data_IF_856772952849
#
_entry.id   IF_856772952849
#
_cell.length_a   1.000
_cell.length_b   1.000
_cell.length_c   1.000
_cell.angle_alpha   90.00
_cell.angle_beta   90.00
_cell.angle_gamma   90.00
#
_symmetry.space_group_name_H-M   'P 1'
#
loop_
_entity.id
_entity.type
_entity.pdbx_description
1 polymer ?
#
# COMPACT_ATOMS: atom_id res chain seq x y z
N UNK A 1 -18.94 -6.41 0.14
CA UNK A 1 -20.39 -5.27 0.09
C UNK A 1 -20.75 -5.81 -1.02
N UNK A 2 -22.76 -6.24 -0.79
CA UNK A 2 -23.20 -6.72 -1.72
C UNK A 2 -23.63 -5.03 -2.42
N UNK A 3 -23.79 -4.87 -3.96
CA UNK A 3 -23.73 -4.23 -4.89
C UNK A 3 -22.47 -2.94 -4.79
N UNK A 4 -21.40 -3.25 -4.37
CA UNK A 4 -20.08 -2.63 -4.69
C UNK A 4 -19.51 -3.11 -6.03
N UNK A 5 -19.55 -2.22 -6.89
CA UNK A 5 -18.22 -2.30 -8.04
C UNK A 5 -17.26 -1.99 -8.03
N UNK A 6 -16.07 -2.55 -8.45
CA UNK A 6 -14.93 -2.35 -8.35
C UNK A 6 -14.32 -2.27 -10.21
N UNK A 7 -13.11 -1.13 -10.21
CA UNK A 7 -12.10 -1.04 -11.27
C UNK A 7 -10.66 -1.51 -10.69
N UNK A 8 -10.14 -1.81 -11.66
CA UNK A 8 -8.43 -1.85 -11.12
C UNK A 8 -7.41 -1.68 -12.21
N UNK A 9 -6.40 -1.41 -11.49
CA UNK A 9 -5.59 -1.57 -12.98
C UNK A 9 -4.11 -2.07 -12.50
N UNK A 10 -3.51 -3.01 -13.54
CA UNK A 10 -2.48 -3.94 -12.98
C UNK A 10 -1.16 -3.51 -13.79
N UNK A 11 -0.24 -3.58 -13.55
CA UNK A 11 1.10 -3.64 -14.42
C UNK A 11 1.43 -2.26 -15.28
N UNK A 12 1.01 -1.42 -13.63
CA UNK A 12 1.64 0.43 -13.83
C UNK A 12 3.24 0.07 -13.69
N UNK A 13 3.45 1.28 -15.11
CA UNK A 13 4.79 1.62 -14.56
C UNK A 13 5.50 1.78 -13.41
N UNK A 14 6.68 1.47 -13.00
CA UNK A 14 7.49 1.63 -11.42
C UNK A 14 8.09 3.55 -11.95
N UNK A 15 6.97 4.52 -12.31
CA UNK A 15 7.18 6.06 -12.01
C UNK A 15 6.50 7.17 -11.57
N UNK A 16 7.16 7.52 -10.79
CA UNK A 16 5.61 8.68 -10.39
C UNK A 16 5.28 9.31 -11.04
N UNK A 17 5.07 9.41 -12.15
CA UNK A 17 4.28 10.18 -13.20
C UNK A 17 3.17 9.45 -13.88
N UNK A 18 3.05 8.09 -13.82
CA UNK A 18 2.55 7.13 -14.43
C UNK A 18 1.59 7.05 -13.41
N UNK A 19 1.91 6.99 -12.06
CA UNK A 19 1.24 6.77 -10.65
C UNK A 19 0.08 7.52 -10.54
N UNK A 20 0.67 9.33 -11.01
CA UNK A 20 0.05 10.54 -10.34
C UNK A 20 -0.89 10.34 -11.89
N UNK A 21 -0.67 10.24 -12.72
CA UNK A 21 -1.49 10.20 -13.82
C UNK A 21 -3.28 9.07 -13.56
N UNK A 22 -2.68 7.89 -13.34
CA UNK A 22 -3.67 6.50 -13.09
C UNK A 22 -4.55 6.82 -12.17
N UNK A 23 -3.89 7.54 -10.84
CA UNK A 23 -4.77 7.80 -9.43
C UNK A 23 -5.60 9.23 -9.80
N UNK A 24 -4.95 9.69 -10.73
CA UNK A 24 -6.14 11.00 -11.20
C UNK A 24 -7.57 10.69 -12.02
N UNK A 25 -6.82 10.00 -13.05
CA UNK A 25 -8.15 9.10 -14.08
C UNK A 25 -8.78 8.24 -13.13
N UNK A 26 -8.91 7.84 -11.67
CA UNK A 26 -9.51 7.18 -11.37
C UNK A 26 -10.60 8.25 -10.80
N UNK A 27 -9.84 9.21 -10.14
CA UNK A 27 -10.52 10.17 -9.29
C UNK A 27 -11.29 10.86 -10.55
N UNK A 28 -11.27 11.30 -11.47
CA UNK A 28 -11.63 12.06 -12.44
C UNK A 28 -13.12 11.38 -12.96
N UNK A 29 -12.92 9.63 -13.27
CA UNK A 29 -13.87 8.42 -13.72
C UNK A 29 -15.29 8.96 -12.41
N UNK A 30 -15.26 9.60 -11.08
CA UNK A 30 -15.96 9.51 -9.94
C UNK A 30 -15.87 8.60 -9.19
N UNK A 31 -15.12 7.54 -9.03
CA UNK A 31 -15.43 6.89 -8.19
C UNK A 31 -15.41 7.25 -6.72
N UNK A 32 -16.47 6.34 -5.80
CA UNK A 32 -16.51 6.82 -4.62
C UNK A 32 -15.53 6.73 -3.40
N UNK A 33 -14.35 5.81 -4.36
CA UNK A 33 -13.36 5.74 -3.39
C UNK A 33 -11.94 5.23 -3.83
N UNK A 34 -10.76 5.75 -3.73
CA UNK A 34 -9.50 5.51 -4.63
C UNK A 34 -9.07 4.83 -3.28
N UNK A 35 -8.00 3.02 -3.99
CA UNK A 35 -7.17 2.54 -3.08
C UNK A 35 -6.27 2.69 -3.60
N UNK A 36 -4.41 3.15 -2.75
CA UNK A 36 -3.48 3.13 -3.91
C UNK A 36 -2.68 2.35 -2.83
N UNK A 37 -2.44 1.22 -3.69
CA UNK A 37 -1.70 -0.42 -3.16
C UNK A 37 -0.03 -0.15 -2.83
N UNK A 38 0.86 0.62 -3.59
CA UNK A 38 2.25 0.38 -3.36
C UNK A 38 2.81 1.58 -2.47
N UNK A 39 4.03 1.41 -2.13
CA UNK A 39 4.83 1.91 -1.06
C UNK A 39 5.30 3.09 -1.68
N UNK A 40 5.35 2.89 -2.98
CA UNK A 40 5.90 4.70 -3.81
C UNK A 40 4.15 5.54 -4.00
N UNK A 41 3.65 4.74 -3.75
CA UNK A 41 2.26 5.67 -3.99
C UNK A 41 2.10 6.84 -3.23
N UNK A 42 2.62 6.65 -2.34
CA UNK A 42 2.28 7.80 -1.11
C UNK A 42 1.95 8.99 -1.31
N UNK A 43 3.32 9.85 -2.41
CA UNK A 43 3.39 11.46 -2.58
C UNK A 43 2.46 11.55 -4.13
N UNK A 44 2.34 10.76 -4.85
CA UNK A 44 1.24 10.63 -5.89
C UNK A 44 -0.26 10.88 -5.20
N UNK A 45 -0.40 9.91 -4.31
CA UNK A 45 -1.89 9.91 -3.60
C UNK A 45 -2.07 11.57 -2.96
N UNK A 46 -1.21 11.94 -2.03
CA UNK A 46 -1.32 12.88 -1.57
C UNK A 46 -1.37 14.23 -2.64
N UNK A 47 -0.54 14.25 -3.71
CA UNK A 47 -0.36 15.28 -4.60
C UNK A 47 -2.12 15.29 -5.57
N UNK A 48 -2.58 14.34 -5.71
CA UNK A 48 -3.64 14.16 -6.55
C UNK A 48 -4.84 14.26 -5.60
N UNK A 49 -4.94 13.78 -4.30
CA UNK A 49 -5.83 14.19 -2.89
C UNK A 49 -6.02 15.87 -3.23
N UNK A 50 -5.09 16.60 -3.23
CA UNK A 50 -5.44 18.00 -3.50
C UNK A 50 -6.47 18.37 -4.30
N UNK A 51 -6.55 18.00 -5.55
CA UNK A 51 -6.92 18.42 -6.50
C UNK A 51 -8.39 17.73 -6.41
N UNK A 52 -8.83 16.76 -5.72
CA UNK A 52 -10.05 16.07 -5.50
C UNK A 52 -10.53 16.24 -4.15
N UNK A 53 -10.75 17.13 -3.41
CA UNK A 53 -11.15 16.95 -1.85
C UNK A 53 -12.21 16.54 -1.69
N UNK A 54 -13.42 15.98 -2.45
CA UNK A 54 -14.47 15.64 -2.39
C UNK A 54 -14.33 14.08 -2.53
N UNK A 55 -13.49 13.42 -3.03
CA UNK A 55 -12.35 12.30 -3.50
C UNK A 55 -12.15 11.45 -2.21
N UNK A 56 -12.82 10.38 -1.47
CA UNK A 56 -11.89 9.50 -1.06
C UNK A 56 -10.67 8.39 -1.08
N UNK A 57 -9.51 9.07 -0.55
CA UNK A 57 -8.50 7.90 -1.06
C UNK A 57 -7.88 7.63 0.44
N UNK A 58 -7.30 6.01 -0.22
CA UNK A 58 -6.68 5.06 0.62
C UNK A 58 -5.28 4.47 0.46
N UNK A 59 -4.46 4.77 1.25
CA UNK A 59 -2.85 4.89 0.67
C UNK A 59 -2.48 3.44 1.83
N UNK A 60 -2.46 2.24 1.06
CA UNK A 60 -1.85 0.82 1.81
C UNK A 60 -0.23 1.25 1.36
N UNK A 61 -0.02 1.02 2.72
CA UNK A 61 1.57 0.92 2.71
C UNK A 61 2.47 2.04 3.60
N UNK A 62 1.98 3.40 3.43
CA UNK A 62 2.56 4.11 3.88
C UNK A 62 2.01 5.45 5.21
N UNK A 63 2.64 6.73 5.24
CA UNK A 63 2.21 6.95 6.29
C UNK A 63 1.49 8.59 6.41
N UNK A 64 1.82 8.93 5.44
CA UNK A 64 1.52 10.20 4.89
C UNK A 64 -0.61 10.62 4.72
N UNK A 65 -1.39 11.37 5.32
CA UNK A 65 -2.29 11.64 5.61
C UNK A 65 -3.00 12.80 5.42
N UNK A 66 -3.86 13.25 4.65
CA UNK A 66 -4.66 14.51 4.65
C UNK A 66 -6.23 14.52 4.91
N UNK A 67 -7.02 15.56 4.63
CA UNK A 67 -8.55 15.53 5.26
C UNK A 67 -9.36 14.40 4.71
N UNK A 68 -8.96 14.20 3.48
CA UNK A 68 -9.24 13.11 2.42
C UNK A 68 -9.08 11.80 2.12
N UNK A 69 -7.73 11.40 2.95
CA UNK A 69 -6.61 10.23 2.52
C UNK A 69 -6.19 9.59 3.85
N UNK A 70 -7.12 8.40 4.20
CA UNK A 70 -6.65 7.33 4.85
C UNK A 70 -5.41 6.76 4.70
N UNK A 71 -4.90 6.15 6.01
CA UNK A 71 -3.82 5.03 5.32
C UNK A 71 -3.88 4.00 6.33
N UNK A 72 -3.87 2.53 5.56
CA UNK A 72 -3.74 1.51 6.05
C UNK A 72 -3.05 0.12 5.87
N UNK A 73 -2.05 -0.03 7.00
CA UNK A 73 -1.61 -1.35 6.65
C UNK A 73 -1.83 -2.40 7.71
N UNK A 74 -1.49 -3.46 7.47
CA UNK A 74 -1.71 -4.94 8.57
C UNK A 74 -0.47 -4.96 9.26
N UNK A 75 -0.52 -4.93 10.35
CA UNK A 75 0.29 -5.52 11.54
C UNK A 75 1.78 -6.48 11.38
N UNK A 76 2.62 -6.37 10.50
CA UNK A 76 3.71 -7.38 9.46
C UNK A 76 4.16 -8.18 11.01
N UNK A 77 4.36 -7.50 11.88
CA UNK A 77 5.58 -7.60 13.35
C UNK A 77 5.18 -8.69 13.63
N UNK A 78 3.72 -8.90 13.80
CA UNK A 78 3.05 -10.05 14.90
C UNK A 78 2.99 -11.56 13.98
N UNK A 79 2.58 -11.42 12.70
CA UNK A 79 3.10 -12.87 11.81
C UNK A 79 4.63 -12.98 11.71
N UNK A 80 5.23 -11.98 11.49
CA UNK A 80 6.78 -12.45 11.62
C UNK A 80 7.37 -12.91 12.64
N UNK A 81 6.63 -12.24 13.91
CA UNK A 81 7.19 -12.81 15.30
C UNK A 81 6.86 -14.07 15.23
N UNK A 82 5.72 -14.80 14.93
CA UNK A 82 5.50 -16.02 15.00
C UNK A 82 6.15 -17.00 14.37
N UNK A 83 6.59 -16.90 13.19
CA UNK A 83 7.51 -16.92 12.11
C UNK A 83 9.07 -17.15 12.37
N UNK A 84 9.22 -16.27 12.99
CA UNK A 84 10.55 -16.55 13.79
C UNK A 84 10.68 -17.08 14.91
N UNK A 85 9.73 -17.48 15.73
CA UNK A 85 9.54 -18.17 16.82
C UNK A 85 9.24 -19.47 16.00
N UNK A 86 8.73 -20.23 15.41
CA UNK A 86 8.98 -21.27 14.66
C UNK A 86 9.88 -21.99 14.13
N UNK A 87 10.50 -21.12 13.34
CA UNK A 87 11.84 -20.89 12.70
C UNK A 87 13.30 -21.60 13.72
N UNK A 88 12.88 -20.73 15.07
CA UNK A 88 13.97 -20.58 16.28
C UNK A 88 13.55 -22.17 16.98
N UNK A 89 11.93 -22.85 16.56
CA UNK A 89 11.77 -23.94 17.05
C UNK A 89 12.45 -24.91 16.30
N UNK A 90 12.35 -24.92 15.23
CA UNK A 90 12.71 -25.46 14.13
C UNK A 90 14.29 -26.03 13.65
N UNK A 91 14.81 -25.26 14.12
CA UNK A 91 16.04 -25.30 13.43
C UNK A 91 17.17 -26.41 14.34
N UNK A 92 17.86 -26.89 13.68
CA UNK A 92 19.25 -27.56 14.34
C UNK A 92 20.25 -26.82 14.43
N UNK A 93 20.46 -26.29 13.30
CA UNK A 93 22.22 -25.54 13.45
C UNK A 93 22.04 -24.00 14.27
N UNK A 94 20.97 -23.64 14.51
CA UNK A 94 20.76 -22.39 15.23
C UNK A 94 21.12 -21.26 14.26
N UNK A 95 21.39 -21.37 12.95
CA UNK A 95 21.14 -20.46 11.54
C UNK A 95 19.71 -20.34 10.87
N UNK A 96 19.52 -19.01 11.04
CA UNK A 96 18.01 -18.62 10.57
C UNK A 96 18.03 -17.33 9.12
N UNK A 97 18.09 -17.38 8.33
CA UNK A 97 17.66 -16.42 7.02
C UNK A 97 16.53 -15.83 6.95
N UNK A 98 16.55 -14.80 6.44
CA UNK A 98 15.13 -13.85 5.90
C UNK A 98 15.35 -13.30 4.65
N UNK A 99 14.47 -13.49 3.40
CA UNK A 99 14.74 -13.14 1.80
C UNK A 99 13.54 -11.94 2.16
N UNK A 100 14.59 -11.10 1.98
CA UNK A 100 13.37 -9.55 2.11
C UNK A 100 13.33 -9.61 0.18
N UNK A 101 12.61 -8.69 -0.35
CA UNK A 101 12.54 -8.22 -1.91
C UNK A 101 12.95 -6.73 -1.68
N UNK A 102 12.45 -5.74 -0.98
CA UNK A 102 12.79 -4.24 -1.08
C UNK A 102 12.99 -3.82 0.26
N UNK A 103 14.30 -3.16 0.58
CA UNK A 103 14.24 -2.31 1.90
C UNK A 103 13.57 -1.08 1.78
N UNK A 104 12.31 -1.92 2.45
CA UNK A 104 11.01 -0.19 2.72
C UNK A 104 11.10 -0.92 4.47
N UNK A 105 10.62 0.09 5.15
CA UNK A 105 10.39 -0.02 6.38
C UNK A 105 9.53 -1.40 6.50
N UNK A 106 8.42 -1.31 5.45
CA UNK A 106 7.31 -2.32 5.96
C UNK A 106 8.06 -3.74 5.25
N UNK A 107 9.07 -3.72 5.03
CA UNK A 107 9.56 -5.26 4.65
C UNK A 107 10.58 -5.08 6.08
N UNK A 108 11.24 -4.92 6.75
CA UNK A 108 12.56 -4.81 7.66
C UNK A 108 11.32 -4.88 8.88
#
# INVERSE_FOLDING_TARGET
MPGAETAYQENVLDNPADWERMIRDFAKQGYDVVFTTSFGYMDPTINVAEDFPETPFVHISGCKTAENVGTGFGKQEEPRYMAGMISGRMTESGAIGYVAAFPIPEVM
#
